data_IF_467449742858
#
_entry.id   IF_467449742858
#
_cell.length_a   1.000
_cell.length_b   1.000
_cell.length_c   1.000
_cell.angle_alpha   90.00
_cell.angle_beta   90.00
_cell.angle_gamma   90.00
#
_symmetry.space_group_name_H-M   'P 1'
#
loop_
_entity.id
_entity.type
_entity.pdbx_description
1 polymer ?
#
# COMPACT_ATOMS: atom_id res chain seq x y z
N UNK A 1 -15.19 -2.06 8.70
CA UNK A 1 -15.24 -1.22 7.19
C UNK A 1 -14.75 -0.34 7.47
N UNK A 2 -13.50 -0.22 6.14
CA UNK A 2 -12.61 0.46 5.83
C UNK A 2 -13.85 1.50 4.38
N UNK A 3 -13.79 2.66 5.02
CA UNK A 3 -14.97 3.79 4.51
C UNK A 3 -14.09 4.06 2.90
N UNK A 4 -14.57 4.52 2.08
CA UNK A 4 -14.28 4.53 0.58
C UNK A 4 -12.73 5.79 0.41
N UNK A 5 -11.93 5.62 1.18
CA UNK A 5 -10.82 6.71 1.12
C UNK A 5 -9.95 6.57 -0.46
N UNK A 6 -9.98 7.19 -0.62
CA UNK A 6 -9.04 7.56 -2.14
C UNK A 6 -7.42 6.89 -1.75
N UNK A 7 -7.06 7.53 -0.48
CA UNK A 7 -5.62 7.28 -0.10
C UNK A 7 -5.61 6.90 1.47
N UNK A 8 -4.71 5.52 1.47
CA UNK A 8 -4.26 5.48 2.77
C UNK A 8 -3.29 5.32 3.47
N UNK A 9 -3.00 5.90 4.17
CA UNK A 9 -1.81 6.59 5.39
C UNK A 9 -0.93 4.96 5.60
N UNK A 10 0.28 5.04 5.24
CA UNK A 10 1.21 3.23 5.55
C UNK A 10 2.40 4.09 6.56
N UNK A 11 2.50 4.68 7.50
CA UNK A 11 3.91 5.16 8.03
C UNK A 11 4.10 4.00 8.13
N UNK A 12 5.44 4.04 8.41
CA UNK A 12 6.97 2.62 8.53
C UNK A 12 6.80 2.74 9.70
N UNK A 13 5.55 1.88 10.41
CA UNK A 13 6.05 1.46 12.05
C UNK A 13 7.06 0.38 12.11
N UNK A 14 7.05 -0.54 13.25
CA UNK A 14 8.21 -1.48 13.43
C UNK A 14 7.57 -2.90 12.85
N UNK A 15 6.94 -2.91 12.34
CA UNK A 15 6.61 -4.11 11.17
C UNK A 15 6.72 -4.00 9.47
N UNK A 16 7.70 -4.61 9.20
CA UNK A 16 8.02 -4.93 7.57
C UNK A 16 6.67 -5.84 7.21
N UNK A 17 6.09 -5.52 6.55
CA UNK A 17 5.15 -5.67 5.85
C UNK A 17 3.59 -5.81 6.97
N UNK A 18 3.60 -4.96 7.61
CA UNK A 18 2.12 -4.71 8.22
C UNK A 18 0.75 -5.16 7.17
N UNK A 19 -0.35 -5.79 8.20
CA UNK A 19 -1.41 -6.30 7.25
C UNK A 19 -2.19 -5.13 6.94
N UNK A 20 -2.02 -3.81 7.08
CA UNK A 20 -2.19 -2.55 6.27
C UNK A 20 -1.94 -2.45 4.70
N UNK A 21 -0.95 -2.51 4.69
CA UNK A 21 -0.54 -2.43 2.98
C UNK A 21 -1.27 -3.89 2.22
N UNK A 22 -1.64 -4.79 2.86
CA UNK A 22 -2.44 -6.18 2.07
C UNK A 22 -3.87 -5.22 2.34
N UNK A 23 -4.36 -5.13 3.77
CA UNK A 23 -5.79 -4.62 3.47
C UNK A 23 -6.37 -3.39 2.07
N UNK A 24 -5.18 -2.59 2.29
CA UNK A 24 -5.03 -1.28 1.36
C UNK A 24 -5.29 -1.38 0.14
N UNK A 25 -4.13 -2.56 -0.27
CA UNK A 25 -4.04 -2.86 -1.98
C UNK A 25 -5.46 -3.69 -1.88
N UNK A 26 -6.40 -4.36 -1.43
CA UNK A 26 -7.46 -4.96 -1.45
C UNK A 26 -8.80 -4.32 -1.04
N UNK A 27 -8.28 -3.00 -0.60
CA UNK A 27 -9.72 -2.21 -0.50
C UNK A 27 -9.58 -1.05 -2.08
N UNK A 28 -8.50 -1.35 -2.23
CA UNK A 28 -8.04 -0.72 -3.86
C UNK A 28 -7.62 0.60 -3.61
N UNK A 29 -7.07 1.33 -2.23
CA UNK A 29 -6.82 2.38 -1.62
C UNK A 29 -5.57 2.44 -2.46
N UNK A 30 -5.35 3.77 -2.54
CA UNK A 30 -3.59 4.01 -3.08
C UNK A 30 -2.92 3.98 -2.00
N UNK A 31 -1.70 3.35 -1.51
CA UNK A 31 -0.74 3.95 -0.36
C UNK A 31 -0.45 4.80 -0.63
N UNK A 32 0.02 5.89 0.76
CA UNK A 32 0.65 6.97 0.86
C UNK A 32 1.47 6.43 2.10
N UNK A 33 2.74 5.89 1.45
CA UNK A 33 4.11 5.26 2.38
C UNK A 33 5.01 6.59 3.17
N UNK A 34 4.90 6.68 4.08
CA UNK A 34 5.74 7.40 4.97
C UNK A 34 6.55 7.34 5.83
N UNK A 35 7.58 7.09 5.19
CA UNK A 35 8.99 7.26 5.79
C UNK A 35 10.51 7.37 5.39
N UNK A 36 10.91 7.54 6.22
CA UNK A 36 12.78 7.86 5.94
C UNK A 36 13.45 6.86 4.85
N UNK A 37 13.45 5.75 5.52
CA UNK A 37 14.54 4.71 5.25
C UNK A 37 13.72 3.28 4.57
N UNK A 38 12.10 3.30 4.34
CA UNK A 38 11.52 2.05 4.55
C UNK A 38 11.95 1.21 3.33
N UNK A 39 12.51 0.33 3.36
CA UNK A 39 13.15 -0.84 2.39
C UNK A 39 11.23 -1.61 2.17
N UNK A 40 10.86 -1.05 1.33
CA UNK A 40 10.00 -1.95 0.66
C UNK A 40 9.67 -3.76 0.40
N UNK A 41 8.68 -3.98 1.00
CA UNK A 41 8.62 -5.38 0.75
C UNK A 41 8.33 -6.08 -0.62
N UNK A 42 9.48 -6.72 -1.32
CA UNK A 42 9.79 -7.01 -3.04
C UNK A 42 9.64 -5.79 -3.69
N UNK A 43 10.51 -5.10 -3.02
CA UNK A 43 11.15 -3.93 -4.37
C UNK A 43 11.68 -4.43 -5.46
N UNK A 44 12.78 -5.43 -5.23
CA UNK A 44 13.15 -5.95 -6.67
C UNK A 44 12.04 -6.85 -7.71
N UNK A 45 10.60 -6.90 -7.06
CA UNK A 45 9.82 -7.28 -8.05
C UNK A 45 8.32 -5.98 -8.28
N UNK A 46 8.35 -5.34 -7.57
CA UNK A 46 7.09 -4.45 -7.40
C UNK A 46 8.03 -3.01 -7.56
N UNK A 47 7.30 -2.44 -8.44
CA UNK A 47 7.24 -1.10 -8.64
C UNK A 47 6.67 -0.14 -7.89
N UNK A 48 7.34 -0.32 -6.73
CA UNK A 48 5.87 0.79 -5.53
C UNK A 48 5.89 2.14 -6.57
N UNK A 49 6.46 2.80 -7.20
CA UNK A 49 6.22 4.14 -7.73
C UNK A 49 4.74 4.12 -8.64
N UNK A 50 4.60 2.67 -8.95
CA UNK A 50 3.57 2.82 -10.22
C UNK A 50 1.98 2.56 -9.59
N UNK A 51 1.83 2.34 -8.43
CA UNK A 51 0.53 2.28 -7.41
C UNK A 51 0.92 2.23 -6.13
N UNK A 52 1.80 3.72 -5.21
CA UNK A 52 1.63 4.49 -4.49
C UNK A 52 2.75 5.60 -4.91
N UNK A 53 2.58 6.34 -3.56
CA UNK A 53 3.27 7.80 -3.47
C UNK A 53 4.03 7.59 -1.91
N UNK A 54 5.09 7.49 -2.54
CA UNK A 54 6.49 8.06 -1.08
C UNK A 54 5.98 9.45 -0.77
N UNK A 55 6.03 9.64 0.68
CA UNK A 55 6.29 10.63 1.45
C UNK A 55 7.36 10.69 2.22
N UNK A 56 8.47 11.69 2.66
CA UNK A 56 9.18 11.43 3.89
C UNK A 56 8.99 11.96 4.52
N UNK A 57 9.37 11.51 5.87
CA UNK A 57 8.81 11.86 7.13
C UNK A 57 8.89 13.70 7.68
N UNK A 58 10.01 14.03 7.23
CA UNK A 58 10.32 15.49 6.74
C UNK A 58 8.94 16.08 5.80
N UNK A 59 8.46 15.67 4.57
CA UNK A 59 7.54 16.30 3.95
C UNK A 59 5.84 16.03 4.50
N UNK A 60 5.67 15.24 5.67
CA UNK A 60 4.67 15.00 6.07
C UNK A 60 3.41 16.15 6.02
N UNK A 61 4.67 17.25 6.94
CA UNK A 61 3.25 18.74 6.76
C UNK A 61 3.15 19.31 5.62
N UNK A 62 3.44 18.99 4.50
CA UNK A 62 3.33 19.19 2.90
C UNK A 62 2.11 17.91 2.77
N UNK A 63 1.63 17.27 3.59
CA UNK A 63 1.50 16.39 2.78
C UNK A 63 -0.06 16.03 1.93
N UNK A 64 -1.12 17.20 2.29
CA UNK A 64 -2.43 18.26 1.52
C UNK A 64 -2.07 18.32 0.02
N UNK A 65 -0.84 19.24 -0.18
CA UNK A 65 0.16 19.84 -1.52
C UNK A 65 0.32 18.47 -2.48
N UNK A 66 1.25 17.89 -1.51
CA UNK A 66 1.66 16.30 -2.47
C UNK A 66 0.38 15.58 -2.69
N UNK A 67 -0.58 15.54 -2.14
CA UNK A 67 -1.63 14.45 -2.16
C UNK A 67 -2.69 14.99 -3.63
N UNK A 68 -3.52 16.79 -3.10
CA UNK A 68 -4.02 17.38 -4.56
C UNK A 68 -2.38 17.17 -5.67
N UNK A 69 -1.41 17.15 -5.68
CA UNK A 69 -0.78 17.33 -6.91
C UNK A 69 -0.69 15.79 -7.60
N UNK A 70 -0.76 14.42 -6.68
CA UNK A 70 -1.68 13.27 -7.47
C UNK A 70 -2.74 13.12 -7.93
N UNK A 71 -3.53 14.09 -7.43
CA UNK A 71 -4.99 14.09 -8.32
C UNK A 71 -5.04 13.59 -9.87
N UNK A 72 -4.46 13.94 -10.43
CA UNK A 72 -4.15 14.08 -12.11
C UNK A 72 -3.53 12.63 -12.41
N UNK A 73 -2.78 12.13 -11.42
CA UNK A 73 -2.46 10.61 -11.68
C UNK A 73 -2.78 9.44 -11.04
N UNK A 74 -3.96 10.05 -10.40
CA UNK A 74 -5.07 9.05 -9.17
C UNK A 74 -5.30 7.88 -10.20
N UNK A 75 -5.93 8.14 -11.11
CA UNK A 75 -6.71 6.76 -12.13
C UNK A 75 -5.63 6.03 -12.61
N UNK A 76 -4.53 6.76 -12.64
CA UNK A 76 -3.28 5.46 -13.15
C UNK A 76 -2.29 4.83 -12.16
N UNK A 77 -2.43 5.11 -10.91
CA UNK A 77 -2.23 4.57 -9.63
C UNK A 77 -3.23 3.40 -9.43
N UNK A 78 -4.48 3.60 -9.34
CA UNK A 78 -5.71 2.82 -8.92
C UNK A 78 -5.54 1.72 -9.64
N UNK A 79 -5.00 1.88 -11.33
CA UNK A 79 -5.23 0.21 -12.50
C UNK A 79 -3.97 -0.20 -12.35
N UNK A 80 -2.85 0.58 -12.08
CA UNK A 80 -2.22 -0.51 -11.20
C UNK A 80 -2.02 -0.85 -9.96
N UNK A 81 -2.68 -0.40 -9.28
CA UNK A 81 -3.29 -1.31 -7.81
C UNK A 81 -4.17 -2.24 -7.90
N UNK A 82 -4.93 -2.52 -8.69
CA UNK A 82 -5.60 -3.14 -9.20
C UNK A 82 -4.91 -4.39 -10.29
N UNK A 83 -4.15 -3.99 -11.04
CA UNK A 83 -3.06 -5.27 -11.20
C UNK A 83 -2.40 -5.86 -10.49
N UNK A 84 -1.38 -4.77 -9.37
CA UNK A 84 -0.76 -5.75 -8.14
C UNK A 84 -1.82 -6.39 -6.85
N UNK A 85 -2.99 -6.29 -7.07
CA UNK A 85 -4.03 -6.55 -5.77
C UNK A 85 -3.88 -8.07 -6.35
N UNK A 86 -4.12 -8.28 -7.47
CA UNK A 86 -3.92 -10.12 -7.87
C UNK A 86 -2.96 -10.80 -7.57
N UNK A 87 -1.51 -10.36 -6.89
CA UNK A 87 -0.46 -10.77 -6.57
C UNK A 87 -0.69 -10.76 -5.28
N UNK A 88 -1.53 -10.10 -4.44
CA UNK A 88 -1.34 -9.45 -3.04
C UNK A 88 -2.99 -10.55 -2.33
N UNK A 89 -3.89 -11.13 -3.45
CA UNK A 89 -5.15 -12.14 -3.18
C UNK A 89 -4.62 -13.04 -2.07
N UNK A 90 -4.39 -13.03 -1.06
CA UNK A 90 -4.26 -13.90 -0.33
C UNK A 90 -4.63 -15.63 -1.01
N UNK A 91 -4.15 -16.09 -1.36
CA UNK A 91 -4.31 -17.78 -1.38
C UNK A 91 -4.95 -17.82 -0.18
N UNK A 92 -6.50 -18.17 -0.28
CA UNK A 92 -7.36 -18.51 0.94
C UNK A 92 -6.99 -19.78 1.37
N UNK A 93 -6.73 -20.03 0.52
CA UNK A 93 -5.82 -21.99 0.49
C UNK A 93 -4.47 -22.00 1.43
N UNK A 94 -4.53 -20.94 2.47
CA UNK A 94 -4.13 -21.88 4.01
C UNK A 94 -4.96 -23.13 4.32
N UNK A 95 -4.84 -23.98 3.74
CA UNK A 95 -5.43 -25.19 3.67
C UNK A 95 -4.48 -25.38 5.47
N UNK A 96 -5.41 -24.63 6.45
CA UNK A 96 -5.48 -24.84 7.78
C UNK A 96 -4.81 -26.42 7.55
N UNK A 97 -3.35 -26.75 7.54
CA UNK A 97 -3.36 -28.06 8.26
C UNK A 97 -3.61 -28.07 9.77
N UNK A 98 -4.89 -28.62 10.15
CA UNK A 98 -5.37 -29.23 11.58
C UNK A 98 -4.27 -29.88 11.70
N UNK A 99 -3.44 -29.88 12.00
CA UNK A 99 -2.25 -31.34 12.53
C UNK A 99 -2.81 -30.97 14.42
N UNK A 100 -3.71 -31.20 14.37
CA UNK A 100 -3.77 -32.04 16.09
C UNK A 100 -2.72 -33.41 16.25
N UNK A 101 -2.02 -33.01 16.98
CA UNK A 101 -1.12 -34.22 17.90
C UNK A 101 -0.63 -32.73 18.59
#
# INVERSE_FOLDING_TARGET
>A
MMLKSKFCLCPSGHEVASRRIVEAINAECVLVIVSEHYALPFSEVLRWEAFSVKVEVSEIWRLKEVLMGVQEKYKWLVENLRVVRRHFELNQSAKRFESFI
#
